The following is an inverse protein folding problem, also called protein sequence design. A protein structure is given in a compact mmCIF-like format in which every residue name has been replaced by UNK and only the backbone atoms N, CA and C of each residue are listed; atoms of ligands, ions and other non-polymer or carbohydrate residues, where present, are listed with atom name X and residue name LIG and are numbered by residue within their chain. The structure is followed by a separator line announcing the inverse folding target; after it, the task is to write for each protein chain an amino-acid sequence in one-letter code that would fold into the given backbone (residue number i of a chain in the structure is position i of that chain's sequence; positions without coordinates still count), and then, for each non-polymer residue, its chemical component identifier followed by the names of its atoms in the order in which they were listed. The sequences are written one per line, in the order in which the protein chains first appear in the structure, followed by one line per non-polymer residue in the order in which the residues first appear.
data_IF_546299307365
#
_entry.id   IF_546299307365
#
_cell.length_a   1.000
_cell.length_b   1.000
_cell.length_c   1.000
_cell.angle_alpha   90.00
_cell.angle_beta   90.00
_cell.angle_gamma   90.00
#
_symmetry.space_group_name_H-M   'P 1'
#
loop_
_entity.id
_entity.type
_entity.pdbx_description
1 polymer ?
#
# COMPACT_ATOMS: atom_id res chain seq x y z
N UNK A 1 -37.61 -34.94 37.99
CA UNK A 1 -38.80 -34.92 38.58
C UNK A 1 -38.64 -33.72 38.92
N UNK A 2 -39.94 -32.85 38.86
CA UNK A 2 -40.52 -32.10 40.24
C UNK A 2 -39.98 -30.76 40.55
N UNK A 3 -40.29 -30.01 40.07
CA UNK A 3 -40.81 -28.10 40.53
C UNK A 3 -41.13 -28.43 41.73
N UNK A 4 -41.08 -27.01 42.43
CA UNK A 4 -42.17 -25.93 42.96
C UNK A 4 -41.37 -24.70 43.62
N UNK A 5 -41.81 -23.32 43.28
CA UNK A 5 -42.13 -22.74 43.42
C UNK A 5 -41.34 -21.89 44.59
N UNK A 6 -41.64 -20.71 44.90
CA UNK A 6 -42.41 -19.58 44.56
C UNK A 6 -42.43 -18.40 44.54
N UNK A 7 -43.51 -17.50 43.78
CA UNK A 7 -43.40 -15.77 43.61
C UNK A 7 -42.74 -14.85 44.87
N UNK A 8 -42.40 -13.90 44.95
CA UNK A 8 -42.70 -12.38 45.15
C UNK A 8 -42.62 -11.69 44.28
N UNK A 9 -43.69 -10.34 44.62
CA UNK A 9 -44.41 -10.20 43.44
C UNK A 9 -44.00 -8.52 43.99
N UNK A 10 -43.09 -7.45 43.48
CA UNK A 10 -42.55 -6.01 44.12
C UNK A 10 -42.57 -5.56 43.13
N UNK A 11 -43.79 -4.80 42.08
CA UNK A 11 -44.10 -3.42 41.76
C UNK A 11 -44.20 -2.12 41.98
N UNK A 12 -43.15 -1.15 41.46
CA UNK A 12 -43.52 0.08 41.57
C UNK A 12 -41.80 0.61 41.65
N UNK A 13 -41.55 1.75 40.71
CA UNK A 13 -42.25 2.94 40.16
C UNK A 13 -41.25 3.25 39.14
N UNK A 14 -41.64 3.55 37.83
CA UNK A 14 -40.22 4.89 37.19
C UNK A 14 -39.89 5.33 37.66
N UNK A 15 -38.45 5.77 37.71
CA UNK A 15 -37.88 6.74 37.53
C UNK A 15 -36.81 7.39 36.63
N UNK A 16 -37.23 8.47 35.91
CA UNK A 16 -36.56 9.37 34.86
C UNK A 16 -35.02 9.59 35.05
N UNK A 17 -34.41 9.59 34.30
CA UNK A 17 -33.10 10.08 34.20
C UNK A 17 -32.31 9.57 35.08
N UNK A 18 -30.27 9.88 34.40
CA UNK A 18 -29.89 11.00 34.14
C UNK A 18 -29.27 11.13 32.90
N UNK A 19 -29.80 11.89 31.77
CA UNK A 19 -29.08 11.50 30.52
C UNK A 19 -27.53 11.67 30.87
N UNK A 20 -27.46 10.28 30.23
CA UNK A 20 -26.09 10.14 30.21
C UNK A 20 -25.10 11.01 29.30
N UNK A 21 -23.53 11.54 29.62
CA UNK A 21 -23.03 12.85 29.00
C UNK A 21 -22.89 12.68 27.21
N UNK A 22 -23.75 13.39 26.75
CA UNK A 22 -23.39 13.15 25.56
C UNK A 22 -21.97 12.87 25.25
N UNK A 23 -21.58 12.27 24.45
CA UNK A 23 -20.56 11.41 24.04
C UNK A 23 -20.33 12.24 22.46
N UNK A 24 -19.38 13.42 22.99
CA UNK A 24 -18.91 14.90 21.82
C UNK A 24 -17.90 14.00 21.27
N UNK A 25 -18.69 13.70 19.92
CA UNK A 25 -17.97 14.01 18.87
C UNK A 25 -16.67 14.37 18.65
N UNK A 26 -15.62 13.47 19.22
CA UNK A 26 -14.15 13.75 18.66
C UNK A 26 -14.55 13.87 17.29
N UNK A 27 -14.05 14.66 16.61
CA UNK A 27 -13.86 15.16 15.30
C UNK A 27 -12.81 14.82 15.14
N UNK A 28 -12.69 13.81 14.69
CA UNK A 28 -10.97 13.30 14.25
C UNK A 28 -10.71 14.33 13.25
N UNK A 29 -9.27 14.02 13.00
CA UNK A 29 -8.61 14.94 12.22
C UNK A 29 -9.27 14.80 10.73
N UNK A 30 -9.77 15.68 10.00
CA UNK A 30 -10.01 15.88 9.04
C UNK A 30 -8.47 15.68 7.79
N UNK A 31 -8.51 13.98 7.45
CA UNK A 31 -7.72 13.74 6.52
C UNK A 31 -8.47 13.94 5.56
N UNK A 32 -8.37 15.56 5.25
CA UNK A 32 -8.76 15.80 3.71
C UNK A 32 -8.12 14.95 2.69
N UNK A 33 -9.09 14.16 1.96
CA UNK A 33 -8.77 13.53 1.00
C UNK A 33 -7.90 14.51 -0.27
N UNK A 34 -6.27 14.35 -0.19
CA UNK A 34 -5.51 14.77 -1.34
C UNK A 34 -5.57 14.29 -2.24
N UNK A 35 -7.04 13.73 -2.52
CA UNK A 35 -7.01 12.81 -3.72
C UNK A 35 -7.13 14.67 -4.72
N UNK A 36 -6.19 14.44 -5.28
CA UNK A 36 -5.90 15.41 -6.66
C UNK A 36 -7.10 14.46 -7.34
N UNK A 37 -7.66 15.32 -8.43
CA UNK A 37 -8.34 14.97 -9.51
C UNK A 37 -7.25 14.35 -10.17
N UNK A 38 -6.91 13.28 -10.68
CA UNK A 38 -6.03 12.92 -11.94
C UNK A 38 -6.50 12.88 -13.01
N UNK A 39 -6.60 14.38 -13.54
CA UNK A 39 -7.31 14.73 -14.58
C UNK A 39 -7.23 13.90 -15.84
N UNK A 40 -7.81 13.13 -16.08
CA UNK A 40 -7.91 12.15 -17.73
C UNK A 40 -7.01 11.78 -17.92
N UNK A 41 -6.25 10.49 -17.38
CA UNK A 41 -5.89 8.72 -18.20
C UNK A 41 -4.45 9.27 -19.03
N UNK A 42 -3.68 9.94 -18.76
CA UNK A 42 -2.73 9.77 -19.20
C UNK A 42 -1.83 8.98 -19.07
N UNK A 43 -1.47 7.87 -19.81
CA UNK A 43 0.09 6.81 -19.53
C UNK A 43 1.36 7.61 -19.12
N UNK A 44 1.88 7.76 -18.29
CA UNK A 44 3.31 7.79 -18.55
C UNK A 44 4.14 6.78 -17.95
N UNK A 45 5.48 7.00 -18.98
CA UNK A 45 6.51 6.12 -18.97
C UNK A 45 7.46 6.61 -18.63
N UNK A 46 8.59 6.45 -17.68
CA UNK A 46 10.26 6.34 -17.31
C UNK A 46 10.70 5.31 -17.43
N UNK A 47 11.99 5.57 -17.91
CA UNK A 47 13.03 4.26 -18.41
C UNK A 47 14.53 4.68 -16.75
N UNK A 48 13.71 3.58 -16.04
CA UNK A 48 15.11 4.03 -14.83
C UNK A 48 16.20 3.18 -15.14
N UNK A 49 17.17 3.84 -14.56
CA UNK A 49 18.21 2.48 -14.29
C UNK A 49 17.99 2.28 -12.38
N UNK A 50 19.44 1.12 -12.59
CA UNK A 50 18.45 0.53 -11.16
C UNK A 50 20.06 -0.50 -11.12
N UNK A 51 20.68 -0.10 -9.83
CA UNK A 51 21.76 -0.77 -9.38
C UNK A 51 21.49 -1.82 -8.60
N UNK A 52 22.15 -3.24 -8.37
CA UNK A 52 21.42 -4.36 -7.68
C UNK A 52 23.77 -4.63 -6.77
N UNK A 53 23.12 -4.84 -5.65
CA UNK A 53 24.61 -5.51 -4.76
C UNK A 53 24.37 -7.13 -4.07
N UNK A 54 24.69 -7.53 -4.28
CA UNK A 54 24.83 -8.89 -4.04
C UNK A 54 25.45 -8.66 -2.64
N UNK A 55 25.32 -8.48 -1.61
CA UNK A 55 25.66 -8.86 0.08
C UNK A 55 26.37 -9.99 0.12
N UNK A 56 26.38 -11.49 -0.31
CA UNK A 56 27.29 -12.43 -0.32
C UNK A 56 28.25 -12.40 -1.09
N UNK A 57 28.33 -11.89 -2.30
CA UNK A 57 29.85 -12.45 -3.90
C UNK A 57 29.95 -11.10 -3.78
N UNK A 58 29.48 -10.23 -3.34
CA UNK A 58 29.95 -8.47 -3.65
C UNK A 58 29.66 -8.21 -5.05
N UNK A 59 29.34 -9.37 -6.25
CA UNK A 59 28.44 -8.64 -7.18
C UNK A 59 27.39 -8.44 -7.63
N UNK A 60 28.09 -7.05 -8.30
CA UNK A 60 27.49 -5.94 -8.93
C UNK A 60 27.07 -5.71 -10.18
N UNK A 61 25.14 -5.51 -10.86
CA UNK A 61 25.46 -4.95 -12.15
C UNK A 61 23.75 -4.51 -12.17
N UNK A 62 23.78 -3.28 -13.32
CA UNK A 62 22.59 -2.66 -13.96
C UNK A 62 21.83 -3.19 -14.83
N UNK A 63 20.18 -2.43 -14.40
CA UNK A 63 19.19 -2.95 -15.85
C UNK A 63 19.01 -1.30 -15.82
N UNK A 64 17.83 -1.36 -16.89
CA UNK A 64 17.40 -0.70 -17.59
C UNK A 64 15.87 -1.24 -17.19
N UNK A 65 14.95 -0.71 -16.39
CA UNK A 65 13.41 -0.87 -16.12
C UNK A 65 12.57 0.48 -17.24
N UNK A 66 11.77 -0.59 -17.32
CA UNK A 66 10.29 0.41 -17.79
C UNK A 66 9.24 0.80 -16.61
N UNK A 67 8.99 1.97 -16.01
CA UNK A 67 8.21 2.37 -15.29
C UNK A 67 6.93 2.76 -16.02
N UNK A 68 5.60 2.25 -16.09
CA UNK A 68 4.26 2.74 -16.58
C UNK A 68 3.69 3.49 -15.68
N UNK A 69 3.16 4.38 -15.49
CA UNK A 69 2.24 5.21 -14.55
C UNK A 69 0.59 5.33 -15.30
N UNK A 70 -0.17 4.43 -14.39
CA UNK A 70 -1.42 4.48 -14.81
C UNK A 70 -2.47 4.84 -13.57
N UNK A 71 -2.46 6.32 -13.62
CA UNK A 71 -3.39 6.75 -11.94
C UNK A 71 -2.27 6.52 -10.93
N UNK A 72 -2.49 6.07 -9.93
CA UNK A 72 -1.85 5.21 -8.80
C UNK A 72 -1.21 4.04 -8.82
N UNK A 73 -1.51 3.46 -9.66
CA UNK A 73 -0.92 1.76 -10.30
C UNK A 73 0.74 2.25 -11.19
N UNK A 74 1.84 1.56 -11.15
CA UNK A 74 3.23 1.28 -11.64
C UNK A 74 2.83 0.02 -12.63
N UNK A 75 3.39 -0.07 -13.60
CA UNK A 75 3.18 -1.86 -14.21
C UNK A 75 4.72 -1.64 -14.82
N UNK A 76 5.58 -2.32 -14.10
CA UNK A 76 7.03 -2.43 -14.56
C UNK A 76 7.67 -3.39 -15.98
N UNK A 77 8.25 -3.34 -16.14
CA UNK A 77 9.02 -3.96 -17.67
C UNK A 77 10.64 -3.69 -17.48
N UNK A 78 11.09 -4.73 -17.81
CA UNK A 78 12.54 -5.61 -18.02
C UNK A 78 12.50 -5.96 -19.71
N UNK A 79 13.47 -4.98 -20.39
CA UNK A 79 13.61 -5.62 -21.84
C UNK A 79 12.64 -5.74 -22.33
N UNK A 80 11.40 -4.51 -21.84
CA UNK A 80 10.38 -4.81 -22.62
C UNK A 80 9.26 -6.10 -22.34
N UNK A 81 9.53 -7.16 -21.50
CA UNK A 81 9.30 -8.04 -20.57
C UNK A 81 8.10 -7.48 -19.57
N UNK A 82 7.04 -7.57 -19.49
CA UNK A 82 6.32 -7.22 -18.03
C UNK A 82 7.07 -8.02 -16.79
N UNK A 83 7.68 -7.43 -15.74
CA UNK A 83 8.40 -7.44 -14.31
C UNK A 83 7.82 -7.04 -12.92
N UNK A 84 8.14 -8.04 -12.22
CA UNK A 84 8.27 -7.04 -10.96
C UNK A 84 8.99 -5.92 -10.21
N UNK A 85 8.34 -5.28 -9.59
CA UNK A 85 9.44 -3.68 -9.39
C UNK A 85 11.10 -4.57 -9.23
N UNK A 86 12.19 -3.84 -9.66
CA UNK A 86 13.22 -4.00 -9.22
C UNK A 86 14.01 -4.03 -7.52
N UNK A 87 13.01 -4.01 -6.97
CA UNK A 87 13.01 -4.29 -5.25
C UNK A 87 12.44 -5.54 -5.04
N UNK A 88 11.84 -6.43 -5.83
CA UNK A 88 11.28 -7.51 -5.18
C UNK A 88 12.19 -8.81 -5.93
N UNK A 89 12.58 -9.92 -5.01
CA UNK A 89 12.89 -11.37 -5.33
C UNK A 89 13.48 -11.47 -6.62
N UNK A 90 14.98 -10.82 -6.60
CA UNK A 90 16.26 -10.91 -7.30
C UNK A 90 16.94 -11.57 -6.93
N UNK A 91 17.13 -13.01 -7.40
CA UNK A 91 18.47 -14.02 -7.69
C UNK A 91 20.03 -13.06 -7.96
N UNK A 92 21.13 -13.46 -7.00
CA UNK A 92 22.38 -12.52 -7.86
C UNK A 92 23.15 -13.71 -8.71
N UNK A 93 23.51 -12.99 -10.09
CA UNK A 93 23.54 -13.45 -11.34
C UNK A 93 24.89 -14.28 -10.78
N UNK A 94 25.63 -14.09 -10.16
CA UNK A 94 26.53 -14.37 -9.50
C UNK A 94 27.31 -16.25 -8.69
N UNK A 95 26.54 -15.85 -7.95
CA UNK A 95 26.00 -17.08 -6.88
C UNK A 95 24.46 -17.09 -6.42
N UNK A 96 23.33 -17.38 -7.55
CA UNK A 96 22.32 -17.11 -7.62
C UNK A 96 21.39 -17.09 -6.05
N UNK A 97 22.38 -16.34 -5.15
CA UNK A 97 21.64 -15.58 -3.54
C UNK A 97 20.57 -14.65 -3.59
N UNK A 98 19.52 -15.02 -2.77
CA UNK A 98 18.53 -13.89 -2.56
C UNK A 98 18.63 -12.69 -2.02
N UNK A 99 19.79 -12.63 -1.28
CA UNK A 99 20.51 -11.41 -0.76
C UNK A 99 21.24 -10.47 -1.41
N UNK A 100 20.12 -9.58 -2.09
CA UNK A 100 20.60 -8.75 -3.10
C UNK A 100 20.13 -7.68 -2.78
N UNK A 101 20.49 -5.75 -2.65
CA UNK A 101 20.01 -4.96 -2.64
C UNK A 101 20.13 -4.28 -3.58
N UNK A 102 18.15 -3.74 -4.35
CA UNK A 102 18.21 -3.04 -5.49
C UNK A 102 18.00 -1.61 -5.26
N UNK A 103 18.91 -0.16 -5.50
CA UNK A 103 19.05 1.11 -5.41
C UNK A 103 18.59 1.64 -6.52
N UNK A 104 17.95 2.32 -6.71
CA UNK A 104 17.84 3.80 -8.32
C UNK A 104 18.68 4.23 -8.01
N UNK A 105 19.62 4.07 -9.33
CA UNK A 105 20.38 4.72 -9.67
C UNK A 105 20.28 6.07 -10.78
N UNK A 106 18.68 6.44 -11.29
CA UNK A 106 18.52 7.65 -12.06
C UNK A 106 17.14 7.62 -12.53
N UNK A 107 16.98 8.41 -13.30
CA UNK A 107 16.15 8.48 -14.23
C UNK A 107 16.55 8.69 -15.82
N UNK A 108 16.59 7.88 -16.48
CA UNK A 108 17.02 8.25 -18.00
C UNK A 108 16.52 8.53 -18.98
N UNK A 109 14.60 8.45 -19.25
CA UNK A 109 14.18 9.19 -19.87
C UNK A 109 12.29 8.66 -19.03
N UNK A 110 11.85 10.35 -19.87
CA UNK A 110 10.47 10.09 -19.28
C UNK A 110 9.72 10.63 -20.62
N UNK A 111 8.66 10.25 -20.65
CA UNK A 111 7.68 10.03 -22.01
C UNK A 111 6.06 10.22 -21.14
N UNK A 112 5.46 11.04 -21.42
CA UNK A 112 3.91 11.22 -21.55
C UNK A 112 3.52 10.95 -22.40
N UNK A 113 2.31 10.35 -22.45
CA UNK A 113 1.55 10.17 -23.86
C UNK A 113 -0.33 10.66 -23.13
N UNK A 114 -0.50 11.73 -23.89
CA UNK A 114 -1.69 12.13 -23.81
C UNK A 114 -2.82 11.29 -24.46
N UNK A 115 -4.09 11.51 -24.14
CA UNK A 115 -4.97 10.65 -25.04
C UNK A 115 -5.65 11.74 -25.87
#
# INVERSE_FOLDING_TARGET
MTFLLDVSRGRTDAEEGPTGPELREIRGPRVHPQSSPLRAGGVQTATEKWRFHCLRCLHVWEELYEARYCGDAVAWRLSGVAAQPPWVDRACRGCDGLWVKALPDGLVARRVTAK
#
